data_IF_250458505025
#
_entry.id   IF_250458505025
#
_cell.length_a   1.000
_cell.length_b   1.000
_cell.length_c   1.000
_cell.angle_alpha   90.00
_cell.angle_beta   90.00
_cell.angle_gamma   90.00
#
_symmetry.space_group_name_H-M   'P 1'
#
loop_
_entity.id
_entity.type
_entity.pdbx_description
1 polymer ?
#
# COMPACT_ATOMS: atom_id res chain seq x y z
N UNK A 1 10.52 7.07 11.20
CA UNK A 1 11.67 6.66 11.79
C UNK A 1 11.53 5.28 11.98
N UNK A 2 12.40 4.45 12.32
CA UNK A 2 12.86 3.20 12.52
C UNK A 2 13.43 2.57 13.98
N UNK A 3 12.48 2.11 14.51
CA UNK A 3 13.45 1.44 15.68
C UNK A 3 13.83 -0.18 15.34
N UNK A 4 15.08 -0.23 15.90
CA UNK A 4 16.58 -1.51 15.90
C UNK A 4 15.48 -2.72 15.72
N UNK A 5 14.28 -2.55 16.71
CA UNK A 5 13.20 -4.15 16.31
C UNK A 5 12.32 -4.13 15.23
N UNK A 6 12.70 -3.22 14.26
CA UNK A 6 11.54 -3.49 13.26
C UNK A 6 10.46 -2.67 12.93
N UNK A 7 10.26 -2.02 14.22
CA UNK A 7 8.71 -0.93 13.99
C UNK A 7 9.25 0.32 13.54
N UNK A 8 8.46 1.10 12.91
CA UNK A 8 8.08 2.56 12.10
C UNK A 8 7.35 3.21 12.27
N UNK A 9 8.08 4.31 13.01
CA UNK A 9 6.55 5.27 12.95
C UNK A 9 6.94 6.38 11.40
N UNK A 10 5.60 6.58 10.83
CA UNK A 10 5.88 7.63 9.62
C UNK A 10 4.66 8.69 10.62
N UNK A 11 5.35 10.07 10.31
CA UNK A 11 4.31 11.47 10.27
C UNK A 11 4.22 12.40 9.45
N UNK A 12 3.56 12.49 8.72
CA UNK A 12 3.31 13.87 8.08
C UNK A 12 2.20 15.05 8.66
N UNK A 13 2.55 16.57 8.85
CA UNK A 13 1.52 17.29 8.32
C UNK A 13 0.67 17.74 7.47
N UNK A 14 -0.52 17.57 7.92
CA UNK A 14 -1.74 17.92 6.93
C UNK A 14 -2.01 19.46 6.40
N UNK A 15 -1.83 20.26 7.99
CA UNK A 15 -1.76 21.67 8.00
C UNK A 15 -1.39 22.04 9.45
N UNK A 16 -1.04 23.38 9.26
CA UNK A 16 -0.67 24.08 10.99
C UNK A 16 -1.32 23.19 12.26
N UNK A 17 -2.67 22.52 11.97
CA UNK A 17 -3.44 22.31 13.33
C UNK A 17 -3.04 20.46 13.25
N UNK A 18 -2.76 19.29 12.13
CA UNK A 18 -2.99 18.37 12.15
C UNK A 18 -1.74 17.89 11.37
N UNK A 19 -1.58 16.37 11.82
CA UNK A 19 -0.79 15.41 11.18
C UNK A 19 -1.60 14.18 10.85
N UNK A 20 -0.94 13.39 10.20
CA UNK A 20 -1.40 12.03 9.82
C UNK A 20 -0.26 11.55 10.67
N UNK A 21 -0.22 10.28 11.23
CA UNK A 21 0.56 9.52 11.59
C UNK A 21 0.49 7.79 11.19
N UNK A 22 1.14 6.63 11.23
CA UNK A 22 0.79 5.32 11.07
C UNK A 22 2.33 4.80 11.83
N UNK A 23 1.43 3.96 12.60
CA UNK A 23 3.09 2.68 13.08
C UNK A 23 2.28 1.59 12.57
N UNK A 24 3.90 0.99 12.32
CA UNK A 24 3.90 -0.60 11.24
C UNK A 24 4.92 -1.30 12.35
N UNK A 25 4.95 -2.76 12.94
CA UNK A 25 5.52 -3.26 13.17
C UNK A 25 5.19 -4.88 12.17
N UNK A 26 5.87 -5.87 12.78
CA UNK A 26 5.68 -7.00 12.10
C UNK A 26 4.90 -7.75 13.23
N UNK A 27 4.18 -8.80 12.75
CA UNK A 27 3.20 -9.56 13.44
C UNK A 27 3.29 -11.27 12.36
N UNK A 28 3.49 -12.43 13.55
CA UNK A 28 2.85 -13.45 12.20
C UNK A 28 1.16 -13.49 12.23
N UNK A 29 0.46 -12.87 13.59
CA UNK A 29 -0.69 -13.18 13.58
C UNK A 29 -1.62 -11.87 13.05
N UNK A 30 -2.42 -12.12 12.37
CA UNK A 30 -3.51 -11.28 11.57
C UNK A 30 -4.13 -10.84 12.37
N UNK A 31 -4.13 -9.47 12.32
CA UNK A 31 -5.85 -9.19 12.94
C UNK A 31 -6.79 -9.10 12.08
N UNK A 32 -8.17 -9.95 13.20
CA UNK A 32 -9.32 -9.92 13.09
C UNK A 32 -9.86 -8.28 12.60
N UNK A 33 -10.07 -8.11 11.86
CA UNK A 33 -11.05 -7.14 11.48
C UNK A 33 -12.06 -7.15 11.80
N UNK A 34 -12.98 -7.38 12.22
CA UNK A 34 -14.50 -7.07 12.27
C UNK A 34 -14.72 -5.56 11.38
N UNK A 35 -15.49 -5.92 10.27
CA UNK A 35 -16.61 -4.60 9.62
C UNK A 35 -17.15 -4.08 10.56
N UNK A 36 -17.42 -4.44 11.89
CA UNK A 36 -18.58 -4.36 12.61
C UNK A 36 -18.38 -2.82 13.84
N UNK A 37 -17.00 -3.20 14.39
CA UNK A 37 -16.90 -2.33 15.25
C UNK A 37 -15.28 -2.46 15.64
N UNK A 38 -14.06 -1.84 15.45
CA UNK A 38 -13.14 -1.99 15.72
C UNK A 38 -12.81 -0.84 16.79
N UNK A 39 -12.29 -2.26 18.27
CA UNK A 39 -12.32 -1.89 19.71
C UNK A 39 -11.32 -1.07 19.30
N UNK A 40 -11.15 0.49 19.69
CA UNK A 40 -10.47 1.37 20.01
C UNK A 40 -9.77 1.22 21.04
N UNK A 41 -10.07 0.94 22.24
CA UNK A 41 -9.40 -0.01 23.10
C UNK A 41 -8.34 -0.29 23.16
N UNK A 42 -8.37 -1.41 22.16
CA UNK A 42 -7.55 -2.79 22.30
C UNK A 42 -6.28 -2.12 21.38
N UNK A 43 -6.73 -1.21 20.45
CA UNK A 43 -6.25 -1.22 18.91
C UNK A 43 -4.75 0.12 20.04
N UNK A 44 -5.31 1.03 20.81
CA UNK A 44 -4.30 1.60 21.65
C UNK A 44 -3.66 1.33 22.37
N UNK A 45 -3.77 0.07 23.49
CA UNK A 45 -2.87 -0.74 23.93
C UNK A 45 -2.00 -1.39 23.09
N UNK A 46 -2.57 -2.04 22.00
CA UNK A 46 -1.26 -2.58 21.03
C UNK A 46 -0.40 -1.51 20.64
N UNK A 47 -0.56 -0.58 20.06
CA UNK A 47 -0.11 1.16 19.92
C UNK A 47 0.92 1.39 20.19
N UNK A 48 0.32 1.69 22.08
CA UNK A 48 1.57 1.86 22.89
C UNK A 48 2.41 0.55 23.60
N UNK A 49 2.32 -0.64 23.03
CA UNK A 49 3.04 -1.62 23.41
C UNK A 49 4.29 -1.51 22.13
N UNK A 50 3.59 -1.83 21.17
CA UNK A 50 4.69 -1.03 19.79
C UNK A 50 5.37 -0.10 19.90
N UNK A 51 4.32 0.61 20.10
CA UNK A 51 5.33 2.46 19.86
C UNK A 51 5.92 2.93 20.88
N UNK A 52 5.84 2.47 22.22
CA UNK A 52 6.41 2.92 23.34
C UNK A 52 8.12 3.14 23.03
N UNK A 53 8.81 2.52 21.91
CA UNK A 53 10.01 3.29 21.85
C UNK A 53 10.38 4.82 21.31
N UNK A 54 9.12 4.71 20.67
CA UNK A 54 8.81 6.05 20.40
C UNK A 54 8.54 7.01 21.49
N UNK A 55 8.97 6.72 22.98
CA UNK A 55 8.03 7.02 24.20
C UNK A 55 7.48 8.76 24.04
N UNK A 56 8.14 9.94 23.94
CA UNK A 56 8.07 11.29 23.86
C UNK A 56 7.09 11.39 23.14
N UNK A 57 7.12 11.02 21.71
CA UNK A 57 6.04 11.22 20.29
C UNK A 57 4.71 10.53 20.84
N UNK A 58 4.64 9.33 21.03
CA UNK A 58 3.55 8.57 21.26
C UNK A 58 2.60 9.20 22.78
N UNK A 59 3.38 9.49 23.73
CA UNK A 59 2.73 10.10 24.58
C UNK A 59 1.86 11.28 24.50
N UNK A 60 2.36 12.04 23.20
CA UNK A 60 1.44 13.30 23.23
C UNK A 60 0.77 13.01 21.45
N UNK A 61 0.78 12.27 20.50
CA UNK A 61 -0.39 11.39 19.50
C UNK A 61 -1.40 10.72 19.91
N UNK A 62 -0.92 9.95 21.26
CA UNK A 62 -2.09 8.71 21.10
C UNK A 62 -3.19 9.45 22.00
N UNK A 63 -3.33 9.98 22.63
CA UNK A 63 -4.01 11.06 23.84
C UNK A 63 -5.05 11.95 22.72
N UNK A 64 -4.36 12.64 21.92
CA UNK A 64 -5.10 13.92 21.37
C UNK A 64 -5.50 13.01 19.44
N UNK A 65 -4.79 12.04 19.07
CA UNK A 65 -5.99 11.19 18.45
C UNK A 65 -7.10 10.86 18.55
N UNK A 66 -7.64 11.09 17.73
CA UNK A 66 -9.23 10.99 17.27
C UNK A 66 -9.54 9.59 17.47
N UNK A 67 -9.86 8.78 18.50
CA UNK A 67 -10.13 7.34 18.65
C UNK A 67 -10.66 6.74 17.71
N UNK A 68 -11.77 7.02 16.98
CA UNK A 68 -12.58 6.57 15.89
C UNK A 68 -11.87 6.56 14.54
N UNK A 69 -10.49 7.65 14.54
CA UNK A 69 -10.10 7.77 13.18
C UNK A 69 -8.99 6.26 13.53
N UNK A 70 -8.46 5.92 14.21
CA UNK A 70 -7.41 4.97 14.79
C UNK A 70 -7.58 3.57 14.07
N UNK A 71 -7.65 3.04 13.18
CA UNK A 71 -7.44 1.82 12.26
C UNK A 71 -6.20 0.67 12.02
N UNK A 72 -6.42 -0.22 11.90
CA UNK A 72 -5.52 -1.49 12.04
C UNK A 72 -5.52 -2.22 10.15
N UNK A 73 -4.89 -2.25 9.63
CA UNK A 73 -4.50 -2.91 8.16
C UNK A 73 -3.74 -4.08 8.55
N UNK A 74 -3.95 -5.32 8.19
CA UNK A 74 -2.77 -6.14 7.92
C UNK A 74 -2.48 -5.68 6.52
N UNK A 75 -1.52 -5.24 6.11
CA UNK A 75 -0.53 -4.85 4.61
C UNK A 75 0.21 -6.19 4.14
N UNK A 76 0.03 -6.59 3.12
CA UNK A 76 0.58 -7.42 2.12
C UNK A 76 1.20 -7.29 1.05
N UNK A 77 2.09 -7.97 0.27
CA UNK A 77 2.59 -7.49 -1.23
C UNK A 77 1.77 -8.42 -1.62
N UNK A 78 1.43 -8.19 -3.30
CA UNK A 78 0.44 -8.90 -4.14
C UNK A 78 1.36 -8.89 -5.31
N UNK A 79 1.89 -10.18 -5.55
CA UNK A 79 2.24 -10.43 -7.23
C UNK A 79 1.67 -10.53 -7.99
N UNK A 80 2.14 -9.35 -8.99
CA UNK A 80 1.34 -9.32 -10.34
C UNK A 80 0.82 -10.45 -11.13
N UNK A 81 -0.53 -10.22 -11.60
CA UNK A 81 -1.29 -11.42 -12.19
C UNK A 81 -0.45 -11.94 -13.91
N UNK A 82 0.41 -12.85 -14.15
CA UNK A 82 0.49 -13.36 -15.56
C UNK A 82 -0.52 -13.24 -16.37
N UNK A 83 -0.40 -12.46 -17.70
CA UNK A 83 -1.84 -11.98 -18.52
C UNK A 83 -0.97 -12.88 -19.78
N UNK A 84 -2.33 -13.46 -20.91
CA UNK A 84 -3.31 -13.47 -20.55
C UNK A 84 -3.85 -14.43 -19.64
N UNK A 85 -4.77 -14.40 -18.86
CA UNK A 85 -5.31 -14.98 -17.91
C UNK A 85 -6.35 -16.05 -18.54
N UNK A 86 -5.76 -17.35 -18.85
CA UNK A 86 -6.18 -18.53 -19.57
C UNK A 86 -8.02 -18.50 -19.70
N UNK A 87 -8.64 -17.28 -18.88
CA UNK A 87 -10.24 -17.66 -18.47
C UNK A 87 -10.73 -16.36 -19.06
N UNK A 88 -10.21 -15.36 -19.84
CA UNK A 88 -10.88 -14.53 -19.68
C UNK A 88 -10.73 -13.38 -21.22
N UNK A 89 -10.29 -14.31 -22.32
CA UNK A 89 -10.14 -13.82 -23.86
C UNK A 89 -9.21 -12.83 -23.45
N UNK A 90 -8.50 -12.34 -22.93
CA UNK A 90 -7.38 -10.89 -23.22
C UNK A 90 -8.64 -9.97 -23.14
N UNK A 91 -9.28 -9.96 -22.73
CA UNK A 91 -10.79 -8.42 -22.58
C UNK A 91 -10.77 -7.40 -21.20
N UNK A 92 -9.87 -8.11 -20.52
CA UNK A 92 -9.90 -7.61 -19.00
C UNK A 92 -8.44 -6.99 -18.65
N UNK A 93 -8.20 -6.02 -17.99
CA UNK A 93 -6.95 -5.50 -17.62
C UNK A 93 -7.22 -5.02 -16.14
N UNK A 94 -6.36 -5.59 -15.40
CA UNK A 94 -6.68 -4.95 -13.95
C UNK A 94 -4.77 -4.08 -13.84
N UNK A 95 -5.50 -2.88 -13.03
CA UNK A 95 -4.46 -2.03 -12.87
C UNK A 95 -4.36 -1.58 -11.41
N UNK A 96 -3.34 -0.87 -11.13
CA UNK A 96 -3.31 -0.61 -9.44
C UNK A 96 -3.35 -1.57 -8.41
N UNK A 97 -3.68 -1.44 -7.20
CA UNK A 97 -3.83 -2.54 -6.15
C UNK A 97 -4.30 -3.92 -6.61
N UNK A 98 -5.23 -4.30 -7.95
CA UNK A 98 -5.75 -4.98 -8.42
C UNK A 98 -4.80 -6.08 -8.95
N UNK A 99 -3.95 -5.10 -9.70
CA UNK A 99 -3.11 -6.20 -10.49
C UNK A 99 -1.49 -6.30 -9.40
N UNK A 100 -1.10 -5.08 -8.59
CA UNK A 100 0.50 -5.26 -7.77
C UNK A 100 -0.05 -4.28 -6.36
N UNK A 101 -1.01 -4.86 -6.07
CA UNK A 101 -0.89 -4.23 -4.45
C UNK A 101 0.11 -3.89 -3.67
N UNK A 102 0.94 -3.29 -3.38
CA UNK A 102 1.92 -3.29 -2.38
C UNK A 102 1.80 -2.30 -0.80
N UNK A 103 2.81 -2.37 -0.26
CA UNK A 103 2.45 -2.40 1.07
C UNK A 103 3.31 -1.07 0.63
N UNK A 104 2.14 -0.03 1.79
CA UNK A 104 2.51 1.31 1.23
C UNK A 104 3.50 2.22 2.08
N UNK A 105 4.14 1.33 2.67
CA UNK A 105 5.62 1.52 3.25
C UNK A 105 6.61 2.73 2.44
N UNK A 106 6.51 2.64 1.07
CA UNK A 106 7.07 3.03 0.29
C UNK A 106 6.85 3.98 -0.43
N UNK A 107 5.50 4.19 -0.01
CA UNK A 107 4.60 5.56 -0.68
C UNK A 107 4.06 5.57 -2.61
N UNK A 108 4.72 4.49 -3.10
CA UNK A 108 4.97 4.36 -4.38
C UNK A 108 3.33 3.34 -4.80
N UNK A 109 2.72 2.77 -4.00
CA UNK A 109 1.41 2.56 -4.46
C UNK A 109 0.52 3.16 -5.48
N UNK A 110 0.06 4.77 -5.22
CA UNK A 110 -0.65 5.37 -5.68
C UNK A 110 0.05 5.83 -7.65
N UNK A 111 1.39 6.51 -7.01
CA UNK A 111 2.20 6.55 -8.20
C UNK A 111 2.06 5.16 -9.55
N UNK A 112 2.30 3.83 -9.39
CA UNK A 112 2.06 2.89 -9.51
C UNK A 112 1.27 2.63 -10.48
N UNK A 113 -0.16 2.85 -9.56
CA UNK A 113 -1.45 2.67 -10.74
C UNK A 113 -1.73 4.05 -11.63
N UNK A 114 -1.32 5.19 -11.62
CA UNK A 114 -1.55 6.31 -12.35
C UNK A 114 -0.15 6.15 -13.74
N UNK A 115 0.87 5.38 -13.07
CA UNK A 115 1.50 5.32 -14.75
C UNK A 115 0.86 4.21 -15.15
N UNK A 116 0.29 3.06 -14.69
CA UNK A 116 -0.59 1.99 -15.39
C UNK A 116 -1.51 2.62 -16.49
N UNK A 117 -2.14 3.47 -15.41
CA UNK A 117 -3.47 4.40 -16.46
C UNK A 117 -2.69 4.97 -17.10
N UNK A 118 -1.45 5.71 -17.03
CA UNK A 118 -1.03 6.44 -18.34
C UNK A 118 -0.06 5.27 -19.40
N UNK A 119 0.29 4.55 -19.32
CA UNK A 119 0.88 3.13 -20.18
C UNK A 119 -0.40 2.52 -20.75
N UNK A 120 -1.54 2.38 -20.16
CA UNK A 120 -2.09 1.43 -20.97
C UNK A 120 -3.38 2.12 -21.70
N UNK A 121 -3.32 4.03 -21.09
CA UNK A 121 -4.35 4.95 -22.19
C UNK A 121 -3.08 4.76 -23.65
N UNK A 122 -1.82 5.17 -23.56
CA UNK A 122 -0.69 5.60 -24.74
C UNK A 122 -0.91 4.02 -25.55
N UNK A 123 -0.88 2.96 -25.27
CA UNK A 123 -1.02 2.00 -25.39
C UNK A 123 -2.46 1.41 -26.49
N UNK A 124 -3.35 2.05 -25.96
CA UNK A 124 -4.80 2.38 -26.54
C UNK A 124 -4.50 3.56 -27.96
N UNK A 125 -4.00 4.54 -27.44
CA UNK A 125 -3.80 5.71 -28.70
C UNK A 125 -2.88 5.08 -30.06
N UNK A 126 -2.29 4.32 -29.49
CA UNK A 126 -1.48 4.24 -30.49
C UNK A 126 -1.66 2.58 -31.36
N UNK A 127 -2.61 1.86 -30.95
CA UNK A 127 -2.82 0.40 -31.70
C UNK A 127 -4.35 0.98 -31.91
N UNK A 128 -4.25 0.00 -33.69
CA UNK A 128 -5.51 0.03 -33.94
C UNK A 128 -6.32 -1.41 -33.10
N UNK A 129 -6.06 -1.99 -32.13
CA UNK A 129 -6.99 -3.40 -31.66
C UNK A 129 -6.62 -3.46 -30.54
N UNK A 130 -7.50 -3.26 -29.29
CA UNK A 130 -7.71 -3.36 -28.13
C UNK A 130 -6.88 -4.84 -28.02
N UNK A 131 -6.38 -5.66 -28.22
CA UNK A 131 -5.97 -6.65 -28.26
C UNK A 131 -4.54 -6.77 -28.21
N UNK A 132 -3.96 -6.16 -29.11
CA UNK A 132 -2.81 -5.49 -29.34
C UNK A 132 -2.37 -4.50 -27.99
N UNK A 133 -3.01 -3.46 -27.98
CA UNK A 133 -2.73 -2.55 -26.93
C UNK A 133 -2.49 -3.72 -25.40
N UNK A 134 -3.45 -4.32 -25.03
CA UNK A 134 -3.11 -4.38 -23.93
C UNK A 134 -2.44 -5.88 -23.80
N UNK A 135 -1.80 -6.35 -24.98
CA UNK A 135 -0.93 -7.21 -25.36
C UNK A 135 0.31 -6.80 -24.72
N UNK A 136 0.57 -5.33 -25.25
CA UNK A 136 1.79 -4.43 -25.22
C UNK A 136 1.83 -3.97 -23.96
N UNK A 137 0.73 -3.32 -22.88
CA UNK A 137 0.56 -3.11 -22.29
C UNK A 137 1.60 -4.11 -20.91
N UNK A 138 1.29 -5.26 -21.04
CA UNK A 138 1.30 -6.46 -20.01
C UNK A 138 2.72 -6.89 -20.58
N UNK A 139 3.24 -6.30 -21.44
CA UNK A 139 4.92 -7.34 -21.99
C UNK A 139 5.59 -6.85 -20.84
N UNK A 140 6.26 -8.33 -19.99
CA UNK A 140 7.51 -8.04 -18.81
C UNK A 140 8.53 -7.49 -19.50
N UNK A 141 9.05 -7.56 -20.95
CA UNK A 141 9.70 -6.85 -21.73
C UNK A 141 10.06 -5.33 -21.81
N UNK A 142 8.98 -4.86 -21.47
CA UNK A 142 9.02 -3.12 -21.35
C UNK A 142 9.59 -3.07 -19.75
N UNK A 143 10.39 -1.96 -19.28
CA UNK A 143 11.07 -2.13 -18.05
C UNK A 143 10.70 -1.60 -16.81
N UNK A 144 9.25 -1.26 -17.16
CA UNK A 144 8.43 -0.64 -16.57
C UNK A 144 7.96 -1.56 -15.27
N UNK A 145 7.68 -3.12 -15.42
CA UNK A 145 6.96 -3.92 -14.50
C UNK A 145 8.29 -4.40 -13.61
N UNK A 146 9.70 -5.09 -13.78
CA UNK A 146 10.30 -5.72 -13.09
C UNK A 146 11.56 -4.79 -12.23
N UNK A 147 11.50 -3.76 -12.95
CA UNK A 147 12.35 -2.63 -11.47
C UNK A 147 11.58 -2.17 -10.57
N UNK A 148 10.23 -1.95 -10.88
CA UNK A 148 9.05 -1.61 -10.02
C UNK A 148 8.63 -1.82 -8.90
N UNK A 149 9.46 -3.32 -8.85
CA UNK A 149 9.00 -4.57 -7.83
C UNK A 149 9.94 -4.61 -6.77
N UNK A 150 11.42 -3.89 -7.55
CA UNK A 150 12.73 -4.87 -6.64
C UNK A 150 13.26 -3.46 -5.79
N UNK A 151 12.29 -3.01 -4.73
CA UNK A 151 13.35 -2.03 -3.86
C UNK A 151 14.28 -2.78 -2.70
N UNK A 152 15.60 -2.65 -3.20
CA UNK A 152 16.35 -2.79 -1.88
C UNK A 152 16.25 -1.54 -0.92
N UNK A 153 15.58 -1.79 0.17
CA UNK A 153 15.45 -1.30 1.34
C UNK A 153 16.68 -1.03 2.00
N UNK A 154 17.58 0.07 1.93
CA UNK A 154 19.09 0.21 2.82
C UNK A 154 18.35 0.87 4.17
#
# INVERSE_FOLDING_TARGET
>A
MCAGNGAGLFMSPVDTTKALWSLRYRTFELHHISREEPNGELIRSEVLEHGSIFAELFATLLPTSISSSIKVYNVMDKQPFVWPPSNIGGQIVFIGDLNHAVTPFTGYGANLALMDDWDLADQFCRSNSVYYAITRFNNPAFPVQNERFTFRTL
#
